data_IF_712315814513
#
_entry.id   IF_712315814513
#
_cell.length_a   1.000
_cell.length_b   1.000
_cell.length_c   1.000
_cell.angle_alpha   90.00
_cell.angle_beta   90.00
_cell.angle_gamma   90.00
#
_symmetry.space_group_name_H-M   'P 1'
#
loop_
_entity.id
_entity.type
_entity.pdbx_description
1 polymer ?
#
# COMPACT_ATOMS: atom_id res chain seq x y z
N UNK A 1 -74.56 -22.38 13.77
CA UNK A 1 -75.00 -21.00 14.15
C UNK A 1 -74.06 -20.10 13.74
N UNK A 2 -73.76 -19.25 12.66
CA UNK A 2 -73.07 -18.20 12.44
C UNK A 2 -73.43 -17.32 13.04
N UNK A 3 -72.97 -16.68 13.63
CA UNK A 3 -73.19 -15.41 14.52
C UNK A 3 -72.08 -14.28 13.55
N UNK A 4 -72.99 -13.62 12.37
CA UNK A 4 -72.72 -12.32 11.95
C UNK A 4 -72.37 -11.16 12.50
N UNK A 5 -71.00 -10.82 13.04
CA UNK A 5 -70.75 -9.73 13.73
C UNK A 5 -71.14 -8.44 12.49
N UNK A 6 -71.83 -7.32 13.44
CA UNK A 6 -71.80 -6.31 12.76
C UNK A 6 -70.60 -5.66 12.67
N UNK A 7 -70.24 -5.18 11.67
CA UNK A 7 -68.93 -4.53 11.07
C UNK A 7 -69.78 -2.69 11.39
N UNK A 8 -68.93 -2.12 12.24
CA UNK A 8 -69.25 -0.86 12.97
C UNK A 8 -67.70 -0.07 12.34
N UNK A 9 -68.31 0.98 11.32
CA UNK A 9 -67.45 1.56 10.88
C UNK A 9 -66.06 2.67 11.53
N UNK A 10 -65.41 2.55 11.01
CA UNK A 10 -63.83 3.90 12.00
C UNK A 10 -64.43 5.26 11.71
N UNK A 11 -64.22 5.98 12.67
CA UNK A 11 -64.25 7.49 12.80
C UNK A 11 -63.37 8.28 12.24
N UNK A 12 -63.41 9.26 11.61
CA UNK A 12 -62.22 9.93 10.84
C UNK A 12 -61.06 10.61 11.82
N UNK A 13 -61.12 10.23 13.27
CA UNK A 13 -60.35 10.49 13.91
C UNK A 13 -59.21 9.29 14.04
N UNK A 14 -60.06 7.89 14.02
CA UNK A 14 -59.21 6.69 14.15
C UNK A 14 -58.76 6.72 12.87
N UNK A 15 -58.94 7.18 12.00
CA UNK A 15 -58.35 6.83 11.14
C UNK A 15 -57.05 7.89 10.68
N UNK A 16 -56.99 9.05 11.42
CA UNK A 16 -55.77 10.14 11.50
C UNK A 16 -54.87 9.39 12.57
N UNK A 17 -55.52 8.90 13.63
CA UNK A 17 -54.47 8.30 14.58
C UNK A 17 -53.74 7.26 13.99
N UNK A 18 -54.50 5.99 13.37
CA UNK A 18 -53.39 5.12 12.59
C UNK A 18 -52.76 5.73 11.17
N UNK A 19 -53.26 6.80 10.92
CA UNK A 19 -52.17 7.07 9.59
C UNK A 19 -51.00 7.33 10.44
N UNK A 20 -51.00 8.69 11.93
CA UNK A 20 -49.88 8.98 12.35
C UNK A 20 -49.27 7.96 13.07
N UNK A 21 -49.76 7.15 13.51
CA UNK A 21 -48.80 5.52 13.81
C UNK A 21 -48.00 4.96 13.02
N UNK A 22 -48.82 4.73 11.88
CA UNK A 22 -47.86 4.24 10.84
C UNK A 22 -46.92 4.59 10.15
N UNK A 23 -47.33 6.06 10.24
CA UNK A 23 -45.64 7.31 9.39
C UNK A 23 -44.81 6.81 10.86
N UNK A 24 -45.21 7.05 12.01
CA UNK A 24 -44.01 6.89 13.05
C UNK A 24 -43.16 5.49 12.99
N UNK A 25 -43.98 4.27 12.47
CA UNK A 25 -43.48 3.08 12.35
C UNK A 25 -42.53 3.27 11.16
N UNK A 26 -42.72 3.68 9.93
CA UNK A 26 -42.12 3.44 8.94
C UNK A 26 -40.95 4.48 9.15
N UNK A 27 -40.91 5.97 9.46
CA UNK A 27 -39.89 6.37 9.90
C UNK A 27 -39.14 5.93 10.61
N UNK A 28 -39.07 5.20 12.04
CA UNK A 28 -38.37 4.39 12.36
C UNK A 28 -37.79 3.02 11.66
N UNK A 29 -38.38 2.64 11.13
CA UNK A 29 -37.73 1.37 9.97
C UNK A 29 -37.19 2.15 9.10
N UNK A 30 -37.04 3.04 8.43
CA UNK A 30 -36.08 4.43 7.08
C UNK A 30 -35.08 4.55 7.76
N UNK A 31 -34.84 4.94 9.37
CA UNK A 31 -33.63 5.35 10.14
C UNK A 31 -32.91 4.07 10.61
N UNK A 32 -33.19 3.09 10.61
CA UNK A 32 -32.49 1.87 10.78
C UNK A 32 -31.89 1.46 9.55
N UNK A 33 -32.94 1.66 8.65
CA UNK A 33 -32.21 1.24 7.44
C UNK A 33 -31.25 2.02 6.76
N UNK A 34 -31.37 3.39 6.54
CA UNK A 34 -30.37 4.24 6.64
C UNK A 34 -29.30 3.56 7.47
N UNK A 35 -29.29 3.42 8.72
CA UNK A 35 -28.11 2.67 9.49
C UNK A 35 -27.16 1.87 9.09
N UNK A 36 -28.69 0.98 8.19
CA UNK A 36 -27.52 -0.30 7.85
C UNK A 36 -26.71 -0.01 6.63
N UNK A 37 -27.11 0.89 5.50
CA UNK A 37 -26.13 1.08 4.24
C UNK A 37 -25.16 1.93 4.38
N UNK A 38 -25.44 3.15 5.62
CA UNK A 38 -24.20 3.27 5.84
C UNK A 38 -23.46 2.99 6.53
N UNK A 39 -23.21 1.52 7.40
CA UNK A 39 -22.43 0.86 7.86
C UNK A 39 -22.33 -0.60 6.63
N UNK A 40 -22.91 -0.76 5.69
CA UNK A 40 -22.44 -1.58 4.94
C UNK A 40 -21.55 -0.71 4.17
N UNK A 41 -21.84 0.71 3.87
CA UNK A 41 -20.83 1.47 3.15
C UNK A 41 -19.34 1.31 3.64
N UNK A 42 -19.63 1.96 4.90
CA UNK A 42 -18.33 2.18 5.78
C UNK A 42 -17.31 0.91 5.47
N UNK A 43 -18.45 -0.49 6.23
CA UNK A 43 -17.26 -1.82 5.54
C UNK A 43 -16.55 -2.24 4.13
N UNK A 44 -17.53 -1.96 2.64
CA UNK A 44 -17.27 -1.99 1.83
C UNK A 44 -15.40 -1.35 1.96
N UNK A 45 -15.72 0.42 2.25
CA UNK A 45 -15.18 1.14 1.66
C UNK A 45 -13.61 0.65 2.69
N UNK A 46 -13.59 0.29 3.74
CA UNK A 46 -12.24 -0.32 4.74
C UNK A 46 -12.11 -1.75 3.91
N UNK A 47 -12.82 -2.90 3.05
CA UNK A 47 -12.18 -3.79 2.81
C UNK A 47 -11.95 -3.37 1.58
N UNK A 48 -11.90 -2.57 0.57
CA UNK A 48 -10.75 -1.88 -0.78
C UNK A 48 -10.10 -1.64 -0.14
N UNK A 49 -9.84 -0.62 0.76
CA UNK A 49 -8.52 0.34 1.62
C UNK A 49 -8.16 -0.89 1.80
N UNK A 50 -8.47 -1.84 2.42
CA UNK A 50 -7.20 -2.86 3.18
C UNK A 50 -6.31 -3.96 1.61
N UNK A 51 -7.41 -4.19 1.29
CA UNK A 51 -6.84 -5.13 -0.52
C UNK A 51 -6.03 -4.12 -1.40
N UNK A 52 -6.35 -2.84 -1.24
CA UNK A 52 -5.47 -2.24 -1.85
C UNK A 52 -4.04 -2.26 -1.34
N UNK A 53 -4.18 -1.84 -0.38
CA UNK A 53 -2.80 -1.60 0.90
C UNK A 53 -2.23 -2.98 0.85
N UNK A 54 -2.71 -3.94 0.92
CA UNK A 54 -2.67 -5.68 1.28
C UNK A 54 -1.11 -5.95 -0.50
N UNK A 55 -2.29 -5.18 -1.69
CA UNK A 55 -1.87 -5.75 -3.06
C UNK A 55 -1.02 -4.74 -3.33
N UNK A 56 -0.71 -3.60 -2.53
CA UNK A 56 0.46 -2.59 -2.95
C UNK A 56 1.98 -2.83 -1.82
N UNK A 57 1.55 -3.58 -0.87
CA UNK A 57 2.41 -4.22 -0.04
C UNK A 57 3.01 -5.33 -0.23
N UNK A 58 2.26 -6.40 -1.00
CA UNK A 58 2.86 -7.35 -1.34
C UNK A 58 3.84 -7.76 -2.92
N UNK A 59 3.15 -6.32 -3.50
CA UNK A 59 4.09 -6.23 -4.51
C UNK A 59 5.54 -5.12 -4.42
N UNK A 60 5.67 -4.58 -3.29
CA UNK A 60 6.76 -3.72 -2.96
C UNK A 60 7.80 -5.00 -1.97
N UNK A 61 6.92 -5.86 -1.24
CA UNK A 61 7.82 -7.16 -0.76
C UNK A 61 8.42 -8.02 -1.97
N UNK A 62 7.69 -7.98 -2.86
CA UNK A 62 8.16 -9.03 -4.02
C UNK A 62 9.24 -8.51 -4.90
N UNK A 63 9.22 -7.31 -4.84
CA UNK A 63 10.27 -6.40 -5.27
C UNK A 63 11.66 -6.74 -4.61
N UNK A 64 11.10 -5.84 -3.29
CA UNK A 64 12.62 -6.25 -2.41
C UNK A 64 13.26 -7.81 -2.22
N UNK A 65 12.30 -9.17 -2.39
CA UNK A 65 12.80 -10.29 -2.38
C UNK A 65 14.20 -10.34 -3.64
N UNK A 66 13.24 -9.30 -4.92
CA UNK A 66 14.65 -9.67 -5.92
C UNK A 66 15.60 -8.90 -5.49
N UNK A 67 15.70 -8.17 -4.31
CA UNK A 67 17.15 -7.32 -4.45
C UNK A 67 18.45 -8.23 -4.76
N UNK A 68 19.68 -7.58 -5.36
CA UNK A 68 20.92 -8.49 -5.53
C UNK A 68 20.50 -9.38 -6.46
N UNK A 69 19.72 -9.72 -7.02
CA UNK A 69 19.52 -11.04 -8.25
C UNK A 69 20.89 -10.63 -9.48
N UNK A 70 21.47 -11.51 -9.34
CA UNK A 70 21.89 -11.39 -11.02
C UNK A 70 22.09 -12.73 -11.97
N UNK A 71 22.03 -12.86 -12.95
CA UNK A 71 22.04 -13.99 -13.83
C UNK A 71 23.51 -14.66 -13.55
N UNK A 72 24.56 -13.70 -13.70
CA UNK A 72 25.96 -14.48 -13.54
C UNK A 72 26.84 -14.79 -12.16
N UNK A 73 25.84 -14.21 -11.14
CA UNK A 73 26.27 -14.26 -9.60
C UNK A 73 26.98 -15.58 -10.06
N UNK A 74 26.70 -16.66 -10.02
CA UNK A 74 27.16 -18.53 -9.94
C UNK A 74 28.14 -18.44 -10.68
N UNK A 75 28.75 -17.49 -11.80
CA UNK A 75 29.69 -16.96 -12.76
C UNK A 75 30.99 -16.64 -11.93
N UNK A 76 30.65 -15.97 -11.09
CA UNK A 76 31.69 -15.35 -10.09
C UNK A 76 32.33 -15.82 -9.18
N UNK A 77 31.24 -16.60 -8.52
CA UNK A 77 31.73 -17.32 -7.35
C UNK A 77 32.38 -18.72 -8.24
N UNK A 78 32.75 -18.79 -9.68
CA UNK A 78 33.91 -19.78 -10.22
C UNK A 78 34.60 -19.32 -10.69
N UNK A 79 35.00 -17.81 -10.23
CA UNK A 79 35.77 -17.05 -10.49
C UNK A 79 35.94 -16.35 -11.44
N UNK A 80 34.71 -15.97 -12.54
CA UNK A 80 34.78 -14.87 -13.31
C UNK A 80 34.69 -13.99 -12.81
N UNK A 81 35.98 -13.04 -12.81
CA UNK A 81 35.75 -11.23 -12.33
C UNK A 81 34.72 -10.51 -12.90
N UNK A 82 34.28 -10.59 -14.18
CA UNK A 82 33.68 -9.84 -14.42
C UNK A 82 32.32 -9.82 -14.11
N UNK A 83 31.50 -11.20 -14.10
CA UNK A 83 30.39 -11.71 -13.33
C UNK A 83 30.46 -11.40 -12.21
N UNK A 84 31.66 -11.49 -11.59
CA UNK A 84 31.67 -11.27 -9.61
C UNK A 84 30.85 -9.62 -9.86
N UNK A 85 31.78 -8.86 -10.52
CA UNK A 85 31.58 -7.14 -10.31
C UNK A 85 30.44 -6.62 -11.04
N UNK A 86 29.71 -7.64 -11.98
CA UNK A 86 28.66 -7.24 -12.08
C UNK A 86 27.33 -7.69 -11.51
N UNK A 87 27.38 -8.67 -10.24
CA UNK A 87 26.82 -10.01 -9.43
C UNK A 87 26.85 -8.31 -7.99
N UNK A 88 27.90 -8.11 -7.92
CA UNK A 88 28.69 -6.85 -6.96
C UNK A 88 27.73 -5.85 -7.19
N UNK A 89 27.76 -5.19 -8.46
CA UNK A 89 27.02 -3.92 -8.53
C UNK A 89 25.45 -3.87 -8.05
N UNK A 90 24.65 -5.13 -7.66
CA UNK A 90 23.49 -5.85 -7.74
C UNK A 90 23.13 -6.00 -6.27
N UNK A 91 23.83 -5.75 -5.43
CA UNK A 91 24.14 -6.11 -3.91
C UNK A 91 23.64 -5.01 -2.84
N UNK A 92 22.58 -5.06 -1.90
CA UNK A 92 21.90 -3.99 -1.48
C UNK A 92 22.96 -3.36 -0.16
N UNK A 93 22.46 -2.35 -0.29
CA UNK A 93 23.27 -1.64 0.69
C UNK A 93 22.53 -1.17 1.53
N UNK A 94 23.16 -0.62 2.74
CA UNK A 94 22.16 -0.23 3.51
C UNK A 94 22.17 1.53 3.66
N UNK A 95 23.40 1.62 3.16
CA UNK A 95 24.29 3.25 2.94
C UNK A 95 23.59 3.68 1.98
N UNK A 96 23.59 3.36 0.83
CA UNK A 96 22.85 3.27 -0.31
C UNK A 96 21.93 3.49 -0.40
N UNK A 97 21.11 1.97 -0.41
CA UNK A 97 19.82 1.90 -0.73
C UNK A 97 18.70 1.83 0.32
N UNK A 98 19.09 2.83 1.58
CA UNK A 98 17.91 3.16 2.28
C UNK A 98 18.39 4.69 2.80
N UNK A 99 17.35 5.31 2.15
CA UNK A 99 17.74 6.71 2.68
C UNK A 99 15.83 7.23 3.38
N UNK A 100 16.20 8.78 4.04
CA UNK A 100 15.19 8.72 4.98
C UNK A 100 15.31 10.44 4.04
N UNK A 101 14.37 10.72 3.74
CA UNK A 101 14.16 12.11 3.62
C UNK A 101 14.64 13.27 4.55
N UNK A 102 14.80 14.58 4.33
CA UNK A 102 14.92 15.90 5.42
C UNK A 102 13.71 15.59 6.28
N UNK A 103 14.08 15.75 7.19
CA UNK A 103 13.14 15.70 8.46
C UNK A 103 12.06 13.92 8.74
N UNK A 104 12.71 12.94 8.09
CA UNK A 104 12.38 12.09 8.48
C UNK A 104 13.10 11.18 9.38
N UNK A 105 12.21 10.67 10.66
CA UNK A 105 12.63 9.96 11.46
C UNK A 105 13.17 8.31 11.22
N UNK A 106 12.73 7.95 10.11
CA UNK A 106 13.54 6.49 9.44
C UNK A 106 13.20 6.55 8.15
N UNK A 107 14.26 6.02 7.41
CA UNK A 107 13.92 5.43 5.73
C UNK A 107 13.05 5.52 5.60
N UNK A 108 12.26 6.69 4.31
CA UNK A 108 10.86 6.58 3.88
C UNK A 108 11.06 5.99 2.09
N UNK A 109 12.29 5.67 1.67
CA UNK A 109 12.43 5.61 0.86
C UNK A 109 13.52 4.33 0.54
N UNK A 110 13.39 3.70 -0.56
CA UNK A 110 14.18 2.64 -0.84
C UNK A 110 14.63 2.54 -1.98
N UNK A 111 16.02 1.87 -2.37
CA UNK A 111 15.89 1.68 -3.97
C UNK A 111 16.50 -0.06 -4.09
N UNK A 112 15.82 -0.85 -4.80
CA UNK A 112 15.94 -2.43 -4.81
C UNK A 112 16.58 -2.16 -6.45
N UNK A 113 18.03 -2.65 -6.30
CA UNK A 113 18.70 -3.05 -7.51
C UNK A 113 18.45 -4.78 -7.97
N UNK A 114 18.31 -5.37 -8.99
CA UNK A 114 17.96 -6.23 -9.56
C UNK A 114 18.41 -6.21 -10.94
N UNK A 115 18.51 -7.50 -11.48
CA UNK A 115 19.18 -7.90 -13.56
C UNK A 115 17.57 -8.07 -13.75
N UNK A 116 17.35 -7.60 -14.78
CA UNK A 116 15.61 -8.04 -15.55
C UNK A 116 16.04 -7.18 -16.61
N UNK A 117 16.36 -8.53 -17.92
CA UNK A 117 16.99 -7.88 -19.30
C UNK A 117 18.09 -6.29 -19.18
N UNK A 118 18.71 -6.43 -18.38
CA UNK A 118 19.45 -5.39 -18.39
C UNK A 118 19.97 -5.16 -16.90
N UNK A 119 20.43 -3.69 -16.33
CA UNK A 119 20.28 -3.51 -15.16
C UNK A 119 19.14 -2.45 -14.48
N UNK A 120 18.65 -3.05 -13.81
CA UNK A 120 16.95 -2.68 -13.41
C UNK A 120 17.09 -2.67 -11.45
N UNK A 121 16.76 -1.32 -11.46
CA UNK A 121 16.43 -0.47 -10.55
C UNK A 121 15.38 0.05 -9.87
N UNK A 122 14.50 -0.43 -9.06
CA UNK A 122 12.93 -0.04 -8.71
C UNK A 122 12.97 1.25 -7.19
N UNK A 123 12.58 1.82 -7.19
CA UNK A 123 12.83 2.65 -6.21
C UNK A 123 11.42 3.09 -5.39
N UNK A 124 10.93 2.61 -4.13
CA UNK A 124 9.79 3.44 -3.66
C UNK A 124 10.12 4.43 -2.33
N UNK A 125 9.30 5.41 -2.81
CA UNK A 125 9.36 6.42 -1.43
C UNK A 125 8.05 7.26 -1.60
N UNK A 126 8.00 7.88 -0.15
CA UNK A 126 7.04 8.41 0.82
C UNK A 126 7.05 9.57 0.17
N UNK A 127 5.95 10.72 -0.23
CA UNK A 127 6.07 12.03 -0.19
C UNK A 127 4.98 12.76 0.89
N UNK A 128 6.11 13.11 2.20
CA UNK A 128 5.12 13.70 2.67
C UNK A 128 3.98 15.02 2.86
N UNK A 129 4.71 15.38 1.88
CA UNK A 129 4.07 16.41 1.81
C UNK A 129 2.49 16.46 0.80
N UNK A 130 2.55 15.49 -0.28
CA UNK A 130 1.36 14.75 -0.58
C UNK A 130 0.53 14.07 -0.21
N UNK A 131 1.20 13.18 0.97
CA UNK A 131 1.14 11.96 1.40
C UNK A 131 0.56 10.78 0.47
N UNK A 132 1.54 10.60 -0.58
CA UNK A 132 1.58 9.20 -1.89
C UNK A 132 2.79 8.82 -1.48
N UNK A 133 2.21 8.11 -1.75
CA UNK A 133 3.38 6.27 -2.13
C UNK A 133 3.71 6.83 -3.43
N UNK A 134 5.15 7.05 -3.90
CA UNK A 134 5.26 7.16 -5.18
C UNK A 134 6.31 5.96 -5.61
N UNK A 135 6.59 5.77 -6.73
CA UNK A 135 7.49 4.37 -7.19
C UNK A 135 8.08 5.24 -8.49
N UNK A 136 9.65 4.60 -8.79
CA UNK A 136 10.23 4.55 -10.18
C UNK A 136 10.76 3.58 -10.19
N UNK A 137 10.75 3.12 -11.84
CA UNK A 137 11.72 1.88 -12.05
C UNK A 137 12.63 2.72 -13.54
N UNK A 138 13.72 1.90 -13.46
CA UNK A 138 13.98 1.73 -14.61
C UNK A 138 14.27 1.26 -15.96
N UNK A 139 12.97 -0.12 -15.48
CA UNK A 139 12.55 -1.45 -16.22
C UNK A 139 11.68 -0.61 -17.36
N UNK A 140 12.18 -1.21 -18.37
CA UNK A 140 10.64 -1.02 -19.60
C UNK A 140 9.57 -1.24 -19.67
N UNK A 141 9.18 -2.68 -18.19
CA UNK A 141 8.49 -3.19 -17.92
C UNK A 141 7.89 -2.75 -16.63
N UNK A 142 8.43 -2.36 -16.06
CA UNK A 142 8.33 -1.59 -14.33
C UNK A 142 6.80 -0.79 -14.23
N UNK A 143 6.34 -1.30 -13.33
CA UNK A 143 4.44 -0.75 -12.74
C UNK A 143 4.11 0.56 -12.58
N UNK A 144 5.99 1.20 -12.68
CA UNK A 144 5.91 2.41 -11.85
C UNK A 144 6.01 3.60 -12.77
N UNK A 145 5.52 3.92 -14.50
CA UNK A 145 6.05 4.04 -15.25
C UNK A 145 5.37 5.40 -16.07
N UNK A 146 5.22 6.52 -15.86
CA UNK A 146 5.05 7.49 -16.65
C UNK A 146 6.09 7.97 -17.88
N UNK A 147 6.71 7.77 -18.20
CA UNK A 147 7.96 7.74 -19.68
C UNK A 147 9.03 7.26 -19.28
N UNK A 148 9.25 5.93 -19.43
CA UNK A 148 10.72 5.32 -19.54
C UNK A 148 11.90 6.05 -19.54
N UNK A 149 12.47 6.29 -18.46
CA UNK A 149 13.34 7.66 -17.80
C UNK A 149 14.56 6.36 -17.25
N UNK A 150 15.29 5.80 -18.23
CA UNK A 150 16.15 4.66 -18.38
C UNK A 150 17.50 5.85 -18.24
N UNK A 151 17.46 6.89 -18.15
CA UNK A 151 18.72 7.76 -18.27
C UNK A 151 19.29 8.37 -16.81
N UNK A 152 17.89 7.86 -15.76
CA UNK A 152 17.85 8.28 -14.22
C UNK A 152 18.98 7.78 -14.04
N UNK A 153 20.14 8.85 -13.16
CA UNK A 153 21.22 8.22 -12.64
C UNK A 153 20.87 7.49 -11.17
N UNK A 154 21.02 6.24 -10.76
CA UNK A 154 20.16 5.62 -9.88
C UNK A 154 20.96 6.04 -8.69
N UNK A 155 22.18 6.45 -8.39
CA UNK A 155 22.64 6.58 -7.29
C UNK A 155 22.20 8.38 -6.66
N UNK A 156 21.00 9.11 -7.40
CA UNK A 156 20.63 10.08 -7.18
C UNK A 156 18.65 10.00 -6.40
N UNK A 157 18.77 8.76 -7.19
CA UNK A 157 16.92 8.42 -6.61
C UNK A 157 16.95 8.57 -4.73
N UNK A 158 15.60 9.05 -4.45
CA UNK A 158 15.41 9.27 -2.82
C UNK A 158 16.11 10.85 -2.95
N UNK A 159 16.71 11.62 -3.06
CA UNK A 159 18.26 12.58 -2.57
C UNK A 159 17.20 13.95 -3.49
N UNK A 160 17.02 13.62 -4.68
CA UNK A 160 16.09 14.57 -5.65
C UNK A 160 15.87 14.50 -6.78
N UNK A 161 14.54 13.83 -7.12
CA UNK A 161 14.04 14.69 -8.26
C UNK A 161 12.42 15.10 -8.73
N UNK A 162 12.46 15.89 -9.46
CA UNK A 162 11.04 16.03 -9.92
C UNK A 162 10.43 15.12 -10.65
N UNK A 163 9.12 14.55 -10.98
CA UNK A 163 8.82 13.62 -11.44
C UNK A 163 8.27 12.27 -10.52
N UNK A 164 8.22 12.44 -9.84
CA UNK A 164 7.66 10.76 -9.51
C UNK A 164 6.60 10.44 -9.62
N UNK A 165 6.21 9.19 -10.48
CA UNK A 165 4.26 8.80 -10.16
C UNK A 165 3.83 8.23 -8.84
N UNK A 166 2.85 8.64 -9.20
CA UNK A 166 2.42 7.86 -7.75
C UNK A 166 1.71 6.53 -7.99
N UNK A 167 2.28 5.89 -6.76
CA UNK A 167 1.77 4.26 -7.29
C UNK A 167 0.49 3.99 -6.98
N UNK A 168 -0.31 4.24 -6.03
CA UNK A 168 -1.38 3.79 -5.67
C UNK A 168 -2.04 5.40 -6.61
N UNK A 169 -3.34 4.81 -7.67
CA UNK A 169 -3.52 5.75 -8.58
C UNK A 169 -5.24 5.92 -7.92
N UNK A 170 -5.41 5.46 -6.79
CA UNK A 170 -6.87 6.23 -6.23
C UNK A 170 -6.55 7.38 -5.37
N UNK A 171 -7.82 8.36 -5.98
CA UNK A 171 -7.86 9.61 -5.02
C UNK A 171 -8.47 9.52 -3.88
N UNK A 172 -9.08 8.10 -3.80
CA UNK A 172 -9.46 8.27 -2.56
C UNK A 172 -8.79 7.86 -1.21
N UNK A 173 -7.79 7.24 -1.69
CA UNK A 173 -6.35 6.73 -0.92
C UNK A 173 -5.36 7.76 -0.10
N UNK A 174 -5.12 8.48 1.02
CA UNK A 174 -4.09 8.69 0.96
C UNK A 174 -2.57 8.05 2.24
N UNK A 175 -1.93 8.25 1.75
CA UNK A 175 -0.56 7.36 2.70
C UNK A 175 -0.36 8.20 4.01
N UNK A 176 -0.18 7.69 5.00
CA UNK A 176 -0.36 8.39 6.45
C UNK A 176 1.45 7.97 6.83
N UNK A 177 1.97 6.95 6.69
CA UNK A 177 3.54 6.19 6.91
C UNK A 177 3.68 5.37 6.22
N UNK A 178 5.17 5.36 5.41
CA UNK A 178 5.75 4.53 5.18
C UNK A 178 7.19 4.76 5.31
N UNK A 179 7.76 3.46 6.20
CA UNK A 179 8.88 3.65 7.15
C UNK A 179 9.45 1.95 6.25
N UNK A 180 10.85 1.83 6.32
CA UNK A 180 11.56 0.88 5.61
C UNK A 180 12.74 0.83 7.37
N UNK A 181 12.71 -0.04 8.22
CA UNK A 181 13.47 -0.45 9.51
C UNK A 181 14.09 -1.52 9.01
N UNK A 182 15.30 -1.56 10.01
CA UNK A 182 16.20 -2.89 9.95
C UNK A 182 15.79 -3.66 11.02
N UNK A 183 15.32 -4.93 10.83
CA UNK A 183 15.29 -5.54 12.45
C UNK A 183 16.53 -6.43 12.65
N UNK A 184 17.28 -5.69 13.69
CA UNK A 184 18.24 -6.00 14.16
C UNK A 184 18.60 -7.42 14.81
N UNK A 185 19.05 -8.45 14.08
CA UNK A 185 19.23 -9.94 14.25
C UNK A 185 19.92 -10.66 13.64
N UNK A 186 21.05 -10.24 12.77
CA UNK A 186 22.07 -10.83 12.00
C UNK A 186 23.12 -10.34 12.07
N UNK A 187 24.24 -10.83 12.82
CA UNK A 187 25.55 -10.37 12.73
C UNK A 187 26.07 -10.16 11.66
N UNK A 188 27.94 -9.51 11.77
CA UNK A 188 28.43 -9.17 10.62
C UNK A 188 28.24 -10.35 9.00
N UNK A 189 28.14 -11.35 9.17
CA UNK A 189 27.95 -12.37 8.37
C UNK A 189 26.36 -12.78 8.30
N UNK A 190 25.15 -12.19 8.60
CA UNK A 190 23.60 -12.98 8.71
C UNK A 190 22.73 -12.11 7.61
N UNK A 191 22.52 -12.90 7.21
CA UNK A 191 20.81 -12.43 6.36
C UNK A 191 20.18 -11.31 7.16
N UNK A 192 20.02 -10.35 6.74
CA UNK A 192 19.42 -9.20 7.12
C UNK A 192 17.49 -8.81 6.89
N UNK A 193 16.87 -8.61 7.49
CA UNK A 193 15.41 -8.67 7.48
C UNK A 193 15.29 -6.85 7.48
N UNK A 194 14.07 -6.45 6.67
CA UNK A 194 13.46 -5.24 6.13
C UNK A 194 12.59 -5.30 6.81
N UNK A 195 11.81 -4.46 7.74
CA UNK A 195 10.38 -4.29 7.76
C UNK A 195 9.82 -3.13 7.32
N UNK A 196 9.30 -3.28 6.61
CA UNK A 196 8.56 -2.67 5.83
C UNK A 196 6.70 -2.12 6.53
N UNK A 197 6.88 -0.85 6.98
CA UNK A 197 5.72 -0.42 7.56
C UNK A 197 4.94 0.15 6.33
N UNK A 198 3.72 0.19 6.09
CA UNK A 198 3.00 0.95 5.33
C UNK A 198 1.70 1.08 5.84
N UNK A 199 0.83 2.38 6.33
CA UNK A 199 -0.10 3.19 7.15
C UNK A 199 -0.89 3.61 5.74
N UNK A 200 -2.13 3.42 5.54
CA UNK A 200 -3.13 4.52 4.88
C UNK A 200 -4.65 5.02 5.00
N UNK A 201 -5.10 6.11 5.20
CA UNK A 201 -6.13 6.13 5.49
C UNK A 201 -7.06 6.72 3.83
N UNK A 202 -8.45 6.46 4.58
CA UNK A 202 -9.58 7.18 3.46
C UNK A 202 -9.46 8.94 3.53
N UNK A 203 -9.44 9.42 2.17
CA UNK A 203 -9.01 10.88 2.57
C UNK A 203 -10.42 11.69 2.83
N UNK A 204 -11.51 11.30 2.55
CA UNK A 204 -12.98 11.98 3.38
C UNK A 204 -13.10 11.57 4.58
N UNK A 205 -12.18 10.48 5.42
CA UNK A 205 -12.86 9.23 6.03
C UNK A 205 -11.72 9.27 6.93
N UNK A 206 -10.94 9.75 7.71
CA UNK A 206 -9.32 9.74 8.08
C UNK A 206 -9.49 8.49 9.27
N UNK A 207 -10.87 8.37 9.73
CA UNK A 207 -10.94 7.36 10.93
C UNK A 207 -10.61 6.13 10.10
N UNK A 208 -11.13 5.91 8.98
CA UNK A 208 -10.96 4.53 8.07
C UNK A 208 -9.24 4.48 7.87
N UNK A 209 -8.64 3.81 8.17
CA UNK A 209 -7.13 3.51 8.10
C UNK A 209 -6.83 2.11 8.13
N UNK A 210 -5.77 1.65 7.70
CA UNK A 210 -4.81 0.62 7.63
C UNK A 210 -3.63 0.34 7.90
N UNK A 211 -3.14 -0.18 8.45
CA UNK A 211 -1.78 0.43 9.23
C UNK A 211 -1.24 -1.99 8.74
N UNK A 212 -0.13 -1.76 8.21
CA UNK A 212 0.34 -3.25 7.75
C UNK A 212 2.01 -3.06 7.55
N UNK A 213 2.50 -3.94 8.70
CA UNK A 213 3.27 -4.32 9.10
C UNK A 213 4.18 -6.35 8.33
N UNK A 214 4.92 -5.90 6.99
CA UNK A 214 5.79 -6.71 6.73
C UNK A 214 7.21 -6.99 6.98
N UNK A 215 7.70 -8.16 7.30
CA UNK A 215 9.12 -8.44 7.65
C UNK A 215 9.68 -9.31 6.52
N UNK A 216 10.19 -8.76 5.50
CA UNK A 216 11.07 -9.35 4.54
C UNK A 216 13.06 -9.51 4.20
N UNK A 217 13.09 -11.21 4.64
CA UNK A 217 14.32 -11.11 4.33
C UNK A 217 14.87 -11.08 3.37
N UNK A 218 16.34 -10.36 3.36
CA UNK A 218 17.38 -10.29 1.97
C UNK A 218 18.08 -11.02 1.81
N UNK A 219 17.97 -11.50 1.03
CA UNK A 219 18.83 -12.72 0.17
C UNK A 219 20.82 -12.65 -0.50
N UNK A 220 20.62 -11.43 -0.81
CA UNK A 220 22.01 -11.42 -0.94
C UNK A 220 22.44 -9.58 -0.54
N UNK A 221 22.69 -9.35 0.48
CA UNK A 221 23.07 -8.07 1.25
C UNK A 221 24.34 -7.27 1.80
N UNK A 222 25.51 -8.40 0.46
CA UNK A 222 26.68 -7.58 0.56
C UNK A 222 27.84 -8.67 1.95
N UNK A 223 27.14 -9.14 2.62
CA UNK A 223 27.91 -10.24 3.66
C UNK A 223 27.53 -11.31 3.73
#
# INVERSE_FOLDING_TARGET
>A
MLVAHRQQGMTLVEMLVSLVAGLLVVAGALSLFSSVIVAGNTTLMLSRLNQDVQSVTDIMVRDIQRAGYHPSAAQGMDGDASAAIAAEAMVFSMADDLYASSGASAPNCIRIKYWDDGDVVQAYRYDAADRELQCRSTSSAGKCDASNDKATDISTLCNAGSNWPRFLAEDEISIDDLRFELVSGGSATGMRTIRLTLSASHVDRPALSVSLQREIKLRNDGY
#
